data_IF_647235397346
#
_entry.id   IF_647235397346
#
_cell.length_a   1.000
_cell.length_b   1.000
_cell.length_c   1.000
_cell.angle_alpha   90.00
_cell.angle_beta   90.00
_cell.angle_gamma   90.00
#
_symmetry.space_group_name_H-M   'P 1'
#
loop_
_entity.id
_entity.type
_entity.pdbx_description
1 polymer ?
#
# COMPACT_ATOMS: atom_id res chain seq x y z
N UNK A 1 26.93 36.86 35.64
CA UNK A 1 25.51 36.08 35.05
C UNK A 1 25.67 35.47 33.94
N UNK A 2 26.29 34.60 33.38
CA UNK A 2 26.59 33.30 32.55
C UNK A 2 24.92 33.04 31.85
N UNK A 3 24.62 33.24 31.14
CA UNK A 3 23.24 32.70 30.46
C UNK A 3 23.73 31.11 29.78
N UNK A 4 23.18 30.36 30.36
CA UNK A 4 23.05 29.17 29.61
C UNK A 4 22.29 28.93 29.02
N UNK A 5 22.70 29.04 27.12
CA UNK A 5 21.97 28.99 26.44
C UNK A 5 21.94 27.03 25.98
N UNK A 6 20.14 26.68 26.54
CA UNK A 6 20.05 25.75 26.38
C UNK A 6 19.68 25.11 24.92
N UNK A 7 20.55 24.46 24.41
CA UNK A 7 20.47 24.12 23.30
C UNK A 7 19.49 22.84 22.77
N UNK A 8 18.11 23.20 22.16
CA UNK A 8 17.22 22.55 22.05
C UNK A 8 17.70 21.26 21.37
N UNK A 9 18.07 20.34 21.89
CA UNK A 9 18.01 19.04 20.54
C UNK A 9 17.14 19.19 19.82
N UNK A 10 17.08 19.16 18.29
CA UNK A 10 16.00 18.84 17.57
C UNK A 10 16.11 17.04 17.57
N UNK A 11 15.23 16.80 18.43
CA UNK A 11 15.12 14.88 18.23
C UNK A 11 14.48 14.66 16.46
N UNK A 12 15.67 14.34 16.06
CA UNK A 12 15.10 14.01 14.39
C UNK A 12 14.37 12.53 14.85
N UNK A 13 13.21 12.89 14.82
CA UNK A 13 12.35 11.91 14.45
C UNK A 13 12.21 10.74 13.30
N UNK A 14 13.26 9.64 13.89
CA UNK A 14 13.38 8.86 12.66
C UNK A 14 12.46 8.26 12.22
N UNK A 15 12.31 8.82 10.33
CA UNK A 15 11.19 7.83 9.79
C UNK A 15 12.01 6.42 9.43
N UNK A 16 10.35 5.74 9.11
CA UNK A 16 10.65 4.10 8.89
C UNK A 16 9.67 3.95 7.74
N UNK A 17 10.37 3.20 6.72
CA UNK A 17 9.70 2.61 5.89
C UNK A 17 9.09 1.25 5.86
N UNK A 18 7.69 1.18 5.62
CA UNK A 18 6.96 -0.49 5.99
C UNK A 18 5.80 -0.52 4.45
N UNK A 19 6.59 -1.91 3.95
CA UNK A 19 5.68 -2.45 2.67
C UNK A 19 4.91 -3.45 3.10
N UNK A 20 4.19 -3.59 2.05
CA UNK A 20 3.07 -4.81 1.85
C UNK A 20 3.82 -5.95 0.88
N UNK A 21 5.22 -5.31 0.56
CA UNK A 21 5.73 -6.57 -0.69
C UNK A 21 4.83 -6.72 -2.01
N UNK A 22 5.61 -7.69 -2.74
CA UNK A 22 4.81 -7.55 -4.21
C UNK A 22 3.33 -8.23 -4.10
N UNK A 23 2.83 -8.02 -4.98
CA UNK A 23 1.43 -8.92 -4.56
C UNK A 23 1.19 -8.77 -6.03
N UNK A 24 0.44 -9.81 -6.88
CA UNK A 24 -0.07 -9.84 -8.08
C UNK A 24 -1.44 -9.30 -8.06
N UNK A 25 -1.91 -8.57 -9.33
CA UNK A 25 -3.42 -8.26 -9.25
C UNK A 25 -3.51 -9.01 -10.77
N UNK A 26 -4.29 -9.78 -10.31
CA UNK A 26 -4.93 -10.46 -11.96
C UNK A 26 -5.73 -9.65 -12.63
N UNK A 27 -6.37 -10.41 -13.92
CA UNK A 27 -6.88 -9.35 -14.44
C UNK A 27 -8.07 -9.89 -14.26
N UNK A 28 -8.92 -11.00 -14.08
CA UNK A 28 -10.30 -10.78 -13.54
C UNK A 28 -10.54 -11.73 -12.29
N UNK A 29 -11.90 -11.02 -11.81
CA UNK A 29 -12.05 -11.46 -10.42
C UNK A 29 -12.60 -12.57 -10.37
N UNK A 30 -12.76 -13.91 -10.01
CA UNK A 30 -13.48 -14.57 -9.56
C UNK A 30 -15.03 -14.76 -9.25
N UNK A 31 -15.59 -13.30 -9.51
CA UNK A 31 -16.82 -13.27 -9.00
C UNK A 31 -17.72 -12.70 -10.94
N UNK A 32 -16.35 -13.28 -11.53
CA UNK A 32 -16.51 -12.17 -12.85
C UNK A 32 -17.00 -10.67 -12.93
N UNK A 33 -16.15 -10.16 -14.03
CA UNK A 33 -15.49 -9.10 -14.40
C UNK A 33 -14.20 -8.85 -13.71
N UNK A 34 -13.43 -7.12 -14.11
CA UNK A 34 -12.12 -7.10 -14.05
C UNK A 34 -12.15 -6.82 -13.01
N UNK A 35 -10.39 -6.99 -12.17
CA UNK A 35 -10.21 -6.25 -11.09
C UNK A 35 -9.92 -4.92 -11.54
N UNK A 36 -10.26 -3.49 -11.23
CA UNK A 36 -9.97 -2.32 -11.62
C UNK A 36 -9.81 -1.68 -9.54
N UNK A 37 -9.57 -2.37 -9.43
CA UNK A 37 -10.31 -1.08 -8.05
C UNK A 37 -9.56 -2.10 -6.62
N UNK A 38 -8.53 -1.11 -6.13
CA UNK A 38 -7.90 -1.63 -4.90
C UNK A 38 -8.29 -0.57 -3.92
N UNK A 39 -8.80 -0.94 -2.52
CA UNK A 39 -8.44 -0.41 -1.38
C UNK A 39 -7.68 -0.51 -0.34
N UNK A 40 -7.12 0.79 -0.14
CA UNK A 40 -5.93 0.40 1.34
C UNK A 40 -6.29 0.94 2.30
N UNK A 41 -6.32 0.28 3.19
CA UNK A 41 -6.69 0.68 4.53
C UNK A 41 -5.52 1.24 5.42
N UNK A 42 -4.98 2.21 5.94
CA UNK A 42 -4.08 2.57 7.30
C UNK A 42 -4.49 2.80 8.36
N UNK A 43 -4.49 2.23 9.17
CA UNK A 43 -5.15 2.23 10.67
C UNK A 43 -4.25 2.85 11.53
N UNK A 44 -4.38 3.35 12.17
CA UNK A 44 -3.38 4.75 13.16
C UNK A 44 -3.78 3.82 14.80
N UNK A 45 -3.23 2.71 15.39
CA UNK A 45 -4.07 2.26 16.34
C UNK A 45 -3.41 2.76 17.66
N UNK A 46 -2.86 4.12 17.73
CA UNK A 46 -2.18 4.78 18.59
C UNK A 46 -2.76 5.88 19.30
N UNK A 47 -2.72 6.71 20.10
CA UNK A 47 -2.99 7.64 20.92
C UNK A 47 -2.42 8.66 20.44
N UNK A 48 -1.83 9.06 19.56
CA UNK A 48 -0.96 10.25 18.75
C UNK A 48 -1.11 10.09 17.37
N UNK A 49 -0.52 11.24 16.87
CA UNK A 49 -1.33 11.35 14.84
C UNK A 49 0.20 10.68 14.46
N UNK A 50 0.09 10.30 13.34
CA UNK A 50 0.72 9.55 13.04
C UNK A 50 1.25 10.06 11.11
N UNK A 51 3.06 10.95 11.28
CA UNK A 51 3.10 11.37 9.28
C UNK A 51 3.65 10.04 8.90
N UNK A 52 3.00 10.08 7.97
CA UNK A 52 3.16 8.89 6.89
C UNK A 52 3.14 9.21 6.02
N UNK A 53 4.03 8.93 4.86
CA UNK A 53 4.00 9.57 2.86
C UNK A 53 3.84 8.00 2.67
N UNK A 54 2.66 7.81 2.17
CA UNK A 54 2.14 6.37 1.06
C UNK A 54 2.24 6.49 0.00
N UNK A 55 3.04 5.51 -0.61
CA UNK A 55 3.15 5.55 -1.90
C UNK A 55 2.83 3.95 -2.51
N UNK A 56 2.12 3.85 -3.95
CA UNK A 56 2.01 2.92 -4.78
C UNK A 56 2.98 2.69 -5.70
N UNK A 57 3.38 1.71 -6.04
CA UNK A 57 4.22 1.18 -7.17
C UNK A 57 3.58 0.25 -7.30
N UNK A 58 4.40 -0.34 -9.31
CA UNK A 58 3.26 -1.22 -10.08
C UNK A 58 4.78 -1.90 -10.74
N UNK A 59 4.68 -2.85 -11.40
CA UNK A 59 4.87 -3.42 -12.61
C UNK A 59 4.26 -4.18 -13.33
N UNK A 60 3.85 -3.01 -14.28
CA UNK A 60 2.85 -3.92 -15.69
C UNK A 60 3.22 -5.23 -15.91
N UNK A 61 2.77 -6.25 -15.84
CA UNK A 61 3.45 -7.70 -16.70
C UNK A 61 3.20 -7.44 -18.29
N UNK A 62 3.90 -7.48 -18.94
CA UNK A 62 3.11 -7.57 -20.42
C UNK A 62 2.05 -8.97 -20.46
N UNK A 63 1.44 -8.02 -21.38
CA UNK A 63 0.01 -9.01 -21.68
C UNK A 63 0.64 -10.48 -22.33
N UNK A 64 0.38 -11.51 -21.39
CA UNK A 64 0.52 -12.81 -21.45
C UNK A 64 -0.51 -13.66 -22.58
N UNK A 65 -0.70 -13.34 -23.49
CA UNK A 65 -0.69 -13.35 -25.09
C UNK A 65 -0.08 -13.68 -26.43
N UNK A 66 1.06 -14.05 -25.96
CA UNK A 66 1.74 -14.51 -26.55
C UNK A 66 1.99 -16.12 -26.41
N UNK A 67 1.29 -16.69 -27.97
CA UNK A 67 1.07 -18.27 -27.96
C UNK A 67 2.87 -18.65 -27.77
N UNK A 68 2.70 -19.99 -27.00
CA UNK A 68 4.06 -20.37 -26.77
C UNK A 68 4.83 -19.98 -25.10
N UNK A 69 4.88 -19.45 -24.64
CA UNK A 69 5.01 -19.37 -23.76
C UNK A 69 5.09 -20.59 -22.73
N UNK A 70 6.23 -21.53 -22.63
CA UNK A 70 6.74 -22.85 -21.75
C UNK A 70 6.82 -22.20 -20.51
N UNK A 71 6.89 -22.93 -19.40
CA UNK A 71 7.08 -23.03 -17.90
C UNK A 71 8.02 -23.44 -17.63
N UNK A 72 9.08 -23.26 -16.70
CA UNK A 72 9.11 -21.64 -15.86
C UNK A 72 9.10 -20.41 -16.78
N UNK A 73 8.23 -19.46 -16.79
CA UNK A 73 8.97 -17.98 -16.92
C UNK A 73 9.13 -17.48 -16.70
N UNK A 74 10.30 -16.33 -16.40
CA UNK A 74 11.00 -15.64 -15.92
C UNK A 74 11.18 -14.23 -16.63
N UNK A 75 10.83 -13.12 -16.08
CA UNK A 75 10.81 -11.75 -16.78
C UNK A 75 11.38 -10.75 -15.63
N UNK A 76 12.46 -9.76 -15.75
CA UNK A 76 12.61 -8.76 -14.73
C UNK A 76 11.97 -7.77 -15.11
N UNK A 77 10.72 -7.28 -14.40
CA UNK A 77 9.81 -6.06 -14.31
C UNK A 77 10.70 -4.51 -14.09
N UNK A 78 10.76 -4.06 -14.77
CA UNK A 78 10.73 -2.38 -14.15
C UNK A 78 9.44 -1.85 -13.15
N UNK A 79 9.71 -1.30 -12.03
CA UNK A 79 8.93 -1.19 -11.33
C UNK A 79 8.58 0.57 -11.34
N UNK A 80 7.58 1.30 -11.16
CA UNK A 80 7.29 2.41 -11.42
C UNK A 80 5.80 3.22 -10.71
N UNK A 81 6.13 4.52 -10.20
CA UNK A 81 5.22 4.84 -9.68
C UNK A 81 3.50 5.12 -9.93
N UNK A 82 2.77 4.40 -9.12
CA UNK A 82 1.92 4.51 -9.40
C UNK A 82 1.03 6.22 -9.36
N UNK A 83 0.06 6.91 -10.11
CA UNK A 83 -0.29 8.25 -10.12
C UNK A 83 -0.52 8.14 -9.32
N UNK A 84 -1.42 7.86 -8.04
CA UNK A 84 -2.70 8.10 -7.38
C UNK A 84 -2.15 7.49 -5.82
N UNK A 85 -0.98 7.88 -5.76
CA UNK A 85 -0.13 7.90 -4.35
C UNK A 85 -0.99 8.62 -3.35
N UNK A 86 -1.20 9.29 -2.49
CA UNK A 86 -1.62 10.54 -1.47
C UNK A 86 -0.65 11.26 -1.16
N UNK A 87 1.23 10.85 -0.48
CA UNK A 87 1.90 11.29 -0.66
C UNK A 87 2.10 11.68 0.79
N UNK A 88 2.66 12.88 1.50
CA UNK A 88 2.76 13.04 3.05
C UNK A 88 0.82 13.51 3.46
N UNK A 89 0.69 12.17 4.67
CA UNK A 89 -0.58 12.45 5.07
C UNK A 89 -0.63 12.43 6.73
N UNK A 90 -1.34 13.11 7.13
CA UNK A 90 -1.41 13.21 8.84
C UNK A 90 -2.47 12.04 9.37
N UNK A 91 -1.87 10.71 9.74
CA UNK A 91 -2.85 9.71 9.80
C UNK A 91 -4.03 9.97 11.52
N UNK A 92 -5.04 10.14 11.62
CA UNK A 92 -4.99 11.07 13.23
C UNK A 92 -5.72 9.84 14.43
N UNK A 93 -5.03 9.27 15.52
CA UNK A 93 -5.35 8.60 16.24
C UNK A 93 -6.20 7.65 16.45
N UNK A 94 -6.38 6.46 16.54
CA UNK A 94 -7.56 5.93 16.47
C UNK A 94 -8.67 5.62 15.09
N UNK A 95 -7.78 6.07 14.21
CA UNK A 95 -8.72 5.84 12.69
C UNK A 95 -8.08 5.60 12.00
N UNK A 96 -8.97 4.98 11.02
CA UNK A 96 -8.28 4.10 9.58
C UNK A 96 -8.48 5.37 8.60
N UNK A 97 -7.53 5.61 8.13
CA UNK A 97 -7.49 6.26 6.46
C UNK A 97 -7.95 5.02 5.42
N UNK A 98 -8.96 5.32 4.42
CA UNK A 98 -8.93 4.31 3.44
C UNK A 98 -8.33 4.93 2.14
N UNK A 99 -7.91 4.35 1.47
CA UNK A 99 -7.47 5.41 0.05
C UNK A 99 -8.00 4.31 -0.84
N UNK A 100 -8.77 4.94 -1.79
CA UNK A 100 -9.09 3.98 -3.19
C UNK A 100 -8.81 4.60 -4.31
N UNK A 101 -8.06 3.22 -5.27
CA UNK A 101 -7.59 3.50 -6.58
C UNK A 101 -7.90 2.71 -7.75
N UNK A 102 -8.33 3.78 -8.58
CA UNK A 102 -9.28 3.19 -9.53
C UNK A 102 -7.65 2.16 -10.09
N UNK A 103 -7.94 1.20 -10.81
CA UNK A 103 -6.20 0.59 -11.23
C UNK A 103 -6.79 -0.29 -12.92
N UNK A 104 -7.92 0.56 -13.39
CA UNK A 104 -8.40 0.25 -14.75
C UNK A 104 -7.19 -0.59 -15.81
N UNK A 105 -6.38 0.73 -16.12
CA UNK A 105 -5.37 0.98 -16.72
C UNK A 105 -4.18 -0.19 -16.53
N UNK A 106 -3.95 -0.63 -14.81
CA UNK A 106 -2.96 -1.73 -14.20
C UNK A 106 -2.89 -3.07 -13.64
N UNK A 107 -4.13 -3.44 -14.62
CA UNK A 107 -5.16 -4.95 -14.46
C UNK A 107 -3.64 -6.20 -14.76
N UNK A 108 -3.60 -7.06 -14.13
CA UNK A 108 -2.10 -8.16 -15.04
C UNK A 108 -1.03 -7.31 -14.36
N UNK A 109 -0.90 -6.81 -13.20
CA UNK A 109 0.65 -6.10 -12.61
C UNK A 109 0.92 -6.25 -11.57
N UNK A 110 2.19 -6.36 -10.91
CA UNK A 110 2.46 -6.72 -9.45
C UNK A 110 2.35 -5.14 -8.82
N UNK A 111 1.88 -4.80 -7.70
CA UNK A 111 1.82 -3.85 -7.03
C UNK A 111 2.74 -4.31 -5.75
N UNK A 112 3.16 -3.24 -5.16
CA UNK A 112 3.51 -2.46 -3.57
C UNK A 112 3.03 -1.65 -2.96
N UNK A 113 2.40 -1.42 -2.15
CA UNK A 113 2.01 -0.51 -1.18
C UNK A 113 3.28 -0.48 -0.20
N UNK A 114 4.15 1.24 0.05
CA UNK A 114 5.34 1.50 0.64
C UNK A 114 4.41 3.02 1.55
N UNK A 115 4.80 2.76 2.34
CA UNK A 115 4.71 3.73 4.14
C UNK A 115 5.61 3.94 4.45
N UNK A 116 5.66 5.89 4.61
CA UNK A 116 7.54 6.04 5.37
C UNK A 116 6.63 6.99 6.08
N UNK A 117 7.02 7.21 7.66
CA UNK A 117 7.11 8.06 8.12
C UNK A 117 7.48 7.87 9.80
N UNK A 118 6.78 8.35 10.53
CA UNK A 118 7.03 8.36 11.88
C UNK A 118 6.88 7.37 12.83
N UNK A 119 7.07 6.50 12.11
CA UNK A 119 7.02 4.97 12.57
C UNK A 119 7.89 4.59 14.17
N UNK A 120 7.36 4.04 15.33
CA UNK A 120 8.01 3.39 16.18
C UNK A 120 8.26 1.63 15.82
N UNK A 121 9.07 1.21 14.97
CA UNK A 121 10.20 0.24 14.93
C UNK A 121 10.60 -0.78 16.31
N UNK A 122 10.21 -1.96 16.32
CA UNK A 122 11.04 -2.86 17.47
C UNK A 122 11.35 -3.56 16.64
N UNK A 123 12.77 -4.29 17.33
CA UNK A 123 13.53 -5.56 16.87
C UNK A 123 13.16 -5.78 15.53
N UNK A 124 13.68 -4.63 14.33
CA UNK A 124 13.49 -4.71 13.24
C UNK A 124 12.26 -4.61 12.33
N UNK A 125 11.07 -4.56 13.39
CA UNK A 125 9.58 -5.17 13.21
C UNK A 125 8.76 -4.03 13.23
N UNK A 126 7.88 -3.43 12.54
CA UNK A 126 6.90 -2.41 13.29
C UNK A 126 6.42 -3.18 14.18
N UNK A 127 6.30 -2.51 15.61
CA UNK A 127 5.87 -3.19 16.61
C UNK A 127 4.15 -3.14 16.22
N UNK A 128 4.09 -4.26 16.25
CA UNK A 128 1.91 -4.11 16.76
C UNK A 128 1.46 -2.85 17.61
N UNK A 129 0.47 -2.74 16.45
CA UNK A 129 0.15 -1.28 16.86
C UNK A 129 0.04 -0.06 17.01
N UNK A 130 1.05 0.28 15.61
CA UNK A 130 1.64 1.38 15.44
C UNK A 130 0.95 2.12 14.23
N UNK A 131 1.46 1.16 12.93
CA UNK A 131 0.68 1.46 11.61
C UNK A 131 0.13 0.00 10.73
N UNK A 132 -0.85 -0.04 10.74
CA UNK A 132 -1.19 -1.06 10.00
C UNK A 132 -1.82 -1.17 8.61
N UNK A 133 -1.30 -2.00 7.75
CA UNK A 133 -1.95 -1.68 6.20
C UNK A 133 -2.54 -3.20 5.77
N UNK A 134 -3.89 -2.60 5.14
CA UNK A 134 -4.58 -3.74 4.51
C UNK A 134 -4.65 -3.28 3.26
N UNK A 135 -4.93 -4.22 2.55
CA UNK A 135 -4.98 -4.28 0.81
C UNK A 135 -6.24 -5.17 0.23
N UNK A 136 -7.45 -4.77 -0.36
CA UNK A 136 -8.74 -5.38 -0.90
C UNK A 136 -8.76 -4.91 -2.22
N UNK A 137 -8.59 -6.09 -3.03
CA UNK A 137 -8.85 -5.96 -4.31
C UNK A 137 -10.11 -6.05 -4.70
N UNK A 138 -10.68 -5.83 -6.29
CA UNK A 138 -11.92 -6.48 -6.66
C UNK A 138 -12.07 -5.73 -8.09
N UNK A 139 -13.73 -5.83 -8.59
CA UNK A 139 -14.71 -4.94 -8.79
C UNK A 139 -15.43 -4.11 -8.53
N UNK A 140 -14.81 -2.83 -8.60
CA UNK A 140 -15.03 -1.47 -7.92
C UNK A 140 -16.58 -0.96 -9.09
N UNK A 141 -17.39 -0.29 -8.37
CA UNK A 141 -18.61 0.22 -9.08
C UNK A 141 -18.43 0.98 -10.60
N UNK A 142 -19.27 0.95 -11.03
CA UNK A 142 -19.48 1.17 -13.12
C UNK A 142 -19.18 2.47 -12.62
N UNK A 143 -18.71 3.59 -12.18
CA UNK A 143 -18.21 4.50 -12.07
C UNK A 143 -16.94 4.45 -11.97
N UNK A 144 -15.31 4.80 -12.13
CA UNK A 144 -14.11 5.00 -11.69
C UNK A 144 -13.98 6.31 -10.59
N UNK A 145 -15.34 6.95 -10.67
CA UNK A 145 -15.24 8.00 -9.07
C UNK A 145 -16.50 7.61 -8.09
N UNK A 146 -17.11 6.58 -8.48
CA UNK A 146 -17.61 5.86 -7.29
C UNK A 146 -16.58 5.03 -6.39
N UNK A 147 -16.51 5.22 -4.99
CA UNK A 147 -15.71 4.80 -4.11
C UNK A 147 -16.26 3.43 -3.53
N UNK A 148 -15.95 2.18 -3.65
CA UNK A 148 -16.58 0.67 -3.50
C UNK A 148 -16.25 -0.12 -4.15
N UNK A 149 -16.89 -1.43 -3.96
CA UNK A 149 -16.44 -2.80 -4.81
C UNK A 149 -17.97 -3.24 -4.62
N UNK A 150 -18.60 -3.93 -5.58
CA UNK A 150 -19.63 -4.93 -6.20
C UNK A 150 -18.96 -6.01 -5.80
N UNK A 151 -18.06 -6.44 -5.65
CA UNK A 151 -17.55 -7.48 -5.41
C UNK A 151 -15.94 -7.70 -5.10
N UNK A 152 -15.73 -8.20 -3.97
CA UNK A 152 -14.04 -8.44 -3.24
C UNK A 152 -13.74 -9.40 -4.07
N UNK A 153 -12.32 -9.42 -4.40
CA UNK A 153 -11.55 -10.77 -5.17
C UNK A 153 -10.66 -11.27 -3.24
N UNK A 154 -10.60 -12.47 -3.26
CA UNK A 154 -10.42 -13.13 -2.20
C UNK A 154 -8.97 -13.56 -2.62
N UNK A 155 -8.39 -13.59 -3.85
CA UNK A 155 -7.25 -13.32 -4.31
C UNK A 155 -6.41 -12.58 -3.84
N UNK A 156 -6.77 -10.88 -3.47
CA UNK A 156 -6.69 -9.76 -3.72
C UNK A 156 -6.94 -9.14 -2.38
N UNK A 157 -6.96 -10.04 -1.19
CA UNK A 157 -6.94 -9.79 0.05
C UNK A 157 -5.82 -9.85 0.74
N UNK A 158 -4.78 -8.73 1.20
CA UNK A 158 -3.99 -9.11 1.78
C UNK A 158 -3.96 -8.10 3.26
N UNK A 159 -3.46 -9.27 4.29
CA UNK A 159 -3.45 -8.74 5.76
C UNK A 159 -2.28 -8.01 6.16
N UNK A 160 -2.34 -7.02 7.10
CA UNK A 160 -1.25 -6.44 7.57
C UNK A 160 -0.39 -7.59 8.19
N UNK A 161 -0.52 -8.54 8.87
CA UNK A 161 0.49 -9.69 9.04
C UNK A 161 0.68 -10.70 8.26
N UNK A 162 0.40 -10.58 7.01
CA UNK A 162 1.11 -11.04 5.89
C UNK A 162 2.59 -10.36 5.28
N UNK A 163 2.74 -9.64 5.48
CA UNK A 163 3.49 -8.38 4.91
C UNK A 163 4.97 -7.93 6.05
N UNK A 164 5.02 -8.56 7.24
CA UNK A 164 6.22 -8.71 8.54
C UNK A 164 7.93 -9.50 7.95
N UNK A 165 8.38 -8.83 6.95
CA UNK A 165 9.81 -9.39 7.13
C UNK A 165 10.68 -9.05 8.57
#
# INVERSE_FOLDING_TARGET
>A
MSYHKSSSSSHYCRKHTITTGPFLVPFDAPSGGSNNRLIILIKNPTNRPLEADITIEFSAIPQFSIPGITLPYLNTLKEEPFPNGIGPTTILPKNILRLEVDITNAQNAVFHVNSTGDYLIGDNRPLRGKLEIEVIGGVGLTSPTNAGLIAADPSLTFHFGDFIV
#
